data_IF_279301396476
#
_entry.id   IF_279301396476
#
_cell.length_a   1.000
_cell.length_b   1.000
_cell.length_c   1.000
_cell.angle_alpha   90.00
_cell.angle_beta   90.00
_cell.angle_gamma   90.00
#
_symmetry.space_group_name_H-M   'P 1'
#
loop_
_entity.id
_entity.type
_entity.pdbx_description
1 polymer ?
#
# COMPACT_ATOMS: atom_id res chain seq x y z
N UNK A 1 -14.88 0.26 3.27
CA UNK A 1 -13.25 0.39 2.80
C UNK A 1 -12.93 -0.04 3.60
N UNK A 2 -11.99 -1.35 3.14
CA UNK A 2 -10.96 -2.03 3.60
C UNK A 2 -9.65 -1.25 3.73
N UNK A 3 -9.75 -0.48 4.48
CA UNK A 3 -7.74 0.40 4.56
C UNK A 3 -6.80 -0.87 4.70
N UNK A 4 -6.74 -1.90 5.49
CA UNK A 4 -6.16 -2.32 5.63
C UNK A 4 -5.96 -4.11 4.41
N UNK A 5 -6.67 -3.64 3.56
CA UNK A 5 -6.35 -4.50 2.48
C UNK A 5 -5.27 -4.33 2.25
N UNK A 6 -4.08 -4.17 1.89
CA UNK A 6 -3.07 -3.96 0.90
C UNK A 6 -2.26 -4.44 2.27
N UNK A 7 -2.57 -4.39 3.56
CA UNK A 7 -1.85 -5.14 4.90
C UNK A 7 -2.14 -6.60 4.82
N UNK A 8 -3.29 -6.96 4.76
CA UNK A 8 -3.76 -8.47 4.54
C UNK A 8 -3.07 -9.09 3.09
N UNK A 9 -3.65 -8.67 2.04
CA UNK A 9 -3.55 -9.17 0.85
C UNK A 9 -2.35 -8.63 0.20
N UNK A 10 -1.08 -9.41 -0.52
CA UNK A 10 -0.71 -9.38 -0.86
C UNK A 10 -0.98 -8.70 -2.51
N UNK A 11 0.42 -7.76 -2.98
CA UNK A 11 0.20 -7.60 -4.45
C UNK A 11 -0.37 -8.14 -5.40
N UNK A 12 -1.87 -8.13 -5.59
CA UNK A 12 -2.18 -8.65 -6.44
C UNK A 12 -1.45 -8.96 -8.33
N UNK A 13 -1.73 -9.45 -8.98
CA UNK A 13 -0.54 -10.05 -10.66
C UNK A 13 -1.33 -8.93 -11.32
N UNK A 14 -0.27 -7.80 -11.43
CA UNK A 14 -0.38 -6.93 -12.63
C UNK A 14 -1.65 -7.70 -13.03
N UNK A 15 -2.48 -6.52 -13.33
CA UNK A 15 -3.58 -6.53 -14.69
C UNK A 15 -3.18 -7.19 -15.57
N UNK A 16 -2.90 -7.47 -16.51
CA UNK A 16 -2.57 -8.06 -17.60
C UNK A 16 -4.01 -7.24 -18.42
N UNK A 17 -3.52 -6.82 -19.73
CA UNK A 17 -4.73 -6.39 -20.88
C UNK A 17 -5.96 -7.65 -20.49
N UNK A 18 -5.70 -8.55 -20.52
CA UNK A 18 -6.48 -9.65 -20.82
C UNK A 18 -7.23 -10.12 -19.11
N UNK A 19 -7.17 -9.21 -18.04
CA UNK A 19 -7.81 -9.47 -16.68
C UNK A 19 -8.90 -8.87 -16.66
N UNK A 20 -9.87 -9.81 -15.79
CA UNK A 20 -11.26 -9.68 -15.85
C UNK A 20 -11.60 -8.25 -15.66
N UNK A 21 -12.99 -7.54 -15.84
CA UNK A 21 -13.39 -6.74 -14.89
C UNK A 21 -13.14 -6.90 -13.39
N UNK A 22 -13.32 -8.05 -12.85
CA UNK A 22 -13.47 -9.00 -11.36
C UNK A 22 -12.36 -8.32 -10.62
N UNK A 23 -11.27 -8.91 -11.84
CA UNK A 23 -9.65 -8.86 -10.91
C UNK A 23 -9.32 -7.21 -11.12
N UNK A 24 -9.17 -6.39 -12.36
CA UNK A 24 -9.35 -4.63 -11.88
C UNK A 24 -9.89 -4.20 -10.81
N UNK A 25 -11.29 -4.51 -10.56
CA UNK A 25 -12.03 -3.54 -9.67
C UNK A 25 -10.92 -4.17 -8.41
N UNK A 26 -10.59 -5.45 -7.80
CA UNK A 26 -10.06 -6.01 -6.91
C UNK A 26 -8.81 -5.05 -7.23
N UNK A 27 -7.73 -5.04 -7.65
CA UNK A 27 -6.42 -4.24 -7.83
C UNK A 27 -7.00 -2.80 -7.48
N UNK A 28 -7.62 -1.82 -7.93
CA UNK A 28 -8.48 -0.76 -7.72
C UNK A 28 -8.51 -0.37 -6.12
N UNK A 29 -9.23 -1.62 -5.90
CA UNK A 29 -9.20 -1.44 -4.16
C UNK A 29 -8.18 -1.70 -3.66
N UNK A 30 -7.40 -2.58 -3.89
CA UNK A 30 -5.71 -2.87 -3.02
C UNK A 30 -4.96 -1.82 -3.33
N UNK A 31 -5.21 -1.02 -4.46
CA UNK A 31 -4.13 0.12 -4.54
C UNK A 31 -4.55 1.35 -3.51
N UNK A 32 -5.86 1.25 -3.87
CA UNK A 32 -6.14 2.29 -3.16
C UNK A 32 -6.40 2.77 -1.29
N UNK A 33 -6.03 1.03 -1.23
CA UNK A 33 -6.20 0.59 -0.05
C UNK A 33 -4.48 0.90 0.55
N UNK A 34 -3.44 0.47 -0.27
CA UNK A 34 -2.33 0.86 -0.19
C UNK A 34 -1.94 2.51 -0.23
N UNK A 35 -2.63 3.24 -0.84
CA UNK A 35 -2.16 4.56 -0.64
C UNK A 35 -2.89 5.43 0.61
N UNK A 36 -3.86 4.88 0.53
CA UNK A 36 -4.50 5.33 2.05
C UNK A 36 -3.63 5.05 3.54
N UNK A 37 -3.55 3.87 2.96
CA UNK A 37 -2.20 3.17 4.44
C UNK A 37 -1.22 3.85 4.81
N UNK A 38 -0.51 4.11 3.47
CA UNK A 38 0.37 5.03 3.31
C UNK A 38 1.00 6.47 3.73
N UNK A 39 -0.23 7.09 3.47
CA UNK A 39 -0.81 8.25 3.70
C UNK A 39 -1.07 8.08 5.09
N UNK A 40 -1.77 7.46 5.69
CA UNK A 40 -2.20 7.40 7.27
C UNK A 40 -0.76 7.38 8.34
N UNK A 41 0.00 6.26 7.56
CA UNK A 41 1.26 6.10 8.19
C UNK A 41 2.11 7.29 8.20
N UNK A 42 2.56 7.64 7.05
CA UNK A 42 3.00 8.89 6.84
C UNK A 42 2.93 9.82 7.79
N UNK A 43 1.46 10.26 7.31
CA UNK A 43 1.09 11.46 8.68
C UNK A 43 0.93 11.57 10.24
N UNK A 44 0.96 9.70 10.69
CA UNK A 44 0.69 9.38 11.67
C UNK A 44 2.70 9.46 12.75
N UNK A 45 3.93 9.41 11.53
CA UNK A 45 4.96 9.38 11.69
C UNK A 45 5.48 10.82 12.13
N UNK A 46 6.34 10.56 12.73
CA UNK A 46 6.81 12.22 13.15
C UNK A 46 7.81 12.54 12.09
N UNK A 47 8.02 14.17 12.06
CA UNK A 47 8.77 14.73 10.90
C UNK A 47 10.27 14.02 11.09
N UNK A 48 10.76 13.52 12.21
CA UNK A 48 12.06 12.98 12.38
C UNK A 48 12.37 11.72 11.90
N UNK A 49 11.25 10.84 11.29
CA UNK A 49 11.14 9.30 11.20
C UNK A 49 11.25 9.47 9.52
N UNK A 50 10.32 10.53 9.00
CA UNK A 50 10.23 10.71 7.67
C UNK A 50 11.81 10.93 6.82
N UNK A 51 12.58 11.60 7.03
CA UNK A 51 13.69 11.96 6.34
C UNK A 51 14.77 10.74 6.41
N UNK A 52 14.32 9.42 7.19
CA UNK A 52 15.24 8.21 7.13
C UNK A 52 14.89 6.95 6.65
N UNK A 53 13.42 6.93 6.68
CA UNK A 53 12.66 5.98 5.82
C UNK A 53 12.41 6.61 4.53
N UNK A 54 13.34 5.46 3.45
CA UNK A 54 12.99 5.61 1.99
C UNK A 54 11.53 5.80 1.80
N UNK A 55 11.42 5.94 0.30
CA UNK A 55 10.03 6.49 -0.32
C UNK A 55 9.78 4.85 -0.73
N UNK A 56 9.21 4.28 0.09
CA UNK A 56 7.97 3.11 -0.62
C UNK A 56 6.91 3.26 -1.70
N UNK A 57 6.76 2.37 -2.65
CA UNK A 57 5.54 2.36 -3.18
C UNK A 57 4.22 1.66 -2.67
N UNK A 58 5.07 0.78 -1.82
CA UNK A 58 4.02 -0.50 -1.30
C UNK A 58 4.10 0.09 0.55
N UNK A 59 2.70 -0.09 0.51
CA UNK A 59 2.46 -0.07 2.75
C UNK A 59 3.49 -1.24 3.52
N UNK A 60 3.41 -2.27 2.99
CA UNK A 60 4.25 -3.51 3.39
C UNK A 60 5.19 -3.25 4.00
N UNK A 61 5.96 -2.72 2.47
CA UNK A 61 7.54 -2.34 2.17
C UNK A 61 7.86 -1.17 3.26
N UNK A 62 6.68 -0.14 2.99
CA UNK A 62 6.93 1.01 4.04
C UNK A 62 7.44 0.49 5.38
N UNK A 63 6.50 -0.01 6.04
CA UNK A 63 6.08 -0.88 7.55
C UNK A 63 7.41 -1.68 7.89
N UNK A 64 7.93 -2.18 6.93
CA UNK A 64 9.10 -3.25 7.16
C UNK A 64 10.20 -2.27 7.11
N UNK A 65 10.35 -1.09 6.45
CA UNK A 65 11.13 -0.41 6.58
C UNK A 65 11.15 0.85 7.82
N UNK A 66 10.09 0.69 8.86
CA UNK A 66 9.56 1.09 9.92
C UNK A 66 10.27 0.16 11.05
N UNK A 67 10.00 -0.98 11.06
CA UNK A 67 10.56 -1.95 12.18
C UNK A 67 11.81 -1.92 11.80
N UNK A 68 12.79 -1.17 10.97
CA UNK A 68 14.16 -1.84 11.06
C UNK A 68 14.98 -1.11 12.19
#
# INVERSE_FOLDING_TARGET
MDLDLALRVDEPLVLMESSTQTEKASYECWERSNRLSLMFIKSSLGKSIHGSISECAKVKEYLKAIEQ
#
